data_IF_009891045996
#
_entry.id   IF_009891045996
#
_cell.length_a   1.000
_cell.length_b   1.000
_cell.length_c   1.000
_cell.angle_alpha   90.00
_cell.angle_beta   90.00
_cell.angle_gamma   90.00
#
_symmetry.space_group_name_H-M   'P 1'
#
loop_
_entity.id
_entity.type
_entity.pdbx_description
1 polymer ?
#
# COMPACT_ATOMS: atom_id res chain seq x y z
N UNK A 1 -39.05 0.70 20.16
CA UNK A 1 -38.82 1.53 19.24
C UNK A 1 -38.46 0.21 18.15
N UNK A 2 -39.30 0.62 17.02
CA UNK A 2 -39.38 0.02 16.35
C UNK A 2 -38.18 0.09 15.49
N UNK A 3 -37.38 -0.94 15.34
CA UNK A 3 -36.24 -1.20 14.18
C UNK A 3 -37.00 -1.80 13.23
N UNK A 4 -37.05 -0.86 12.25
CA UNK A 4 -38.01 -1.36 10.89
C UNK A 4 -36.53 -1.65 10.42
N UNK A 5 -36.34 -2.86 10.40
CA UNK A 5 -35.61 -3.72 8.98
C UNK A 5 -35.70 -3.50 8.09
N UNK A 6 -35.25 -2.74 7.12
CA UNK A 6 -35.34 -2.31 5.91
C UNK A 6 -35.11 -3.54 4.61
N UNK A 7 -34.36 -4.60 5.58
CA UNK A 7 -33.90 -5.35 4.28
C UNK A 7 -34.77 -6.90 4.58
N UNK A 8 -35.86 -7.18 4.53
CA UNK A 8 -35.69 -9.09 4.61
C UNK A 8 -34.62 -9.96 4.64
N UNK A 9 -33.87 -9.50 2.97
CA UNK A 9 -32.64 -10.32 2.97
C UNK A 9 -31.50 -9.75 2.33
N UNK A 10 -30.38 -10.10 3.09
CA UNK A 10 -29.18 -9.35 2.52
C UNK A 10 -28.37 -10.68 1.53
N UNK A 11 -27.94 -10.55 0.42
CA UNK A 11 -26.90 -10.71 -0.73
C UNK A 11 -25.81 -10.91 -0.54
N UNK A 12 -25.15 -12.00 -0.86
CA UNK A 12 -23.20 -11.72 -0.07
C UNK A 12 -22.66 -12.26 -1.42
N UNK A 13 -22.13 -10.91 -1.90
CA UNK A 13 -21.05 -11.33 -3.16
C UNK A 13 -19.46 -11.67 -2.44
N UNK A 14 -19.43 -13.03 -3.00
CA UNK A 14 -17.83 -13.85 -2.23
C UNK A 14 -17.21 -14.66 -2.94
N UNK A 15 -16.15 -14.56 -3.20
CA UNK A 15 -14.91 -15.00 -4.03
C UNK A 15 -15.51 -16.45 -4.59
N UNK A 16 -15.92 -17.41 -4.05
CA UNK A 16 -16.54 -18.39 -4.05
C UNK A 16 -17.94 -18.42 -4.93
N UNK A 17 -18.89 -17.55 -4.41
CA UNK A 17 -20.00 -17.28 -4.59
C UNK A 17 -20.07 -17.58 -6.47
N UNK A 18 -19.04 -16.97 -6.59
CA UNK A 18 -18.71 -16.03 -8.32
C UNK A 18 -17.72 -17.34 -8.81
N UNK A 19 -17.06 -17.70 -8.38
CA UNK A 19 -16.23 -18.70 -8.64
C UNK A 19 -16.18 -19.66 -10.48
N UNK A 20 -17.68 -20.02 -10.14
CA UNK A 20 -18.21 -20.83 -11.29
C UNK A 20 -18.58 -19.85 -12.54
N UNK A 21 -19.08 -18.55 -12.24
CA UNK A 21 -18.94 -17.97 -13.30
C UNK A 21 -18.02 -17.02 -13.53
N UNK A 22 -16.73 -17.75 -13.38
CA UNK A 22 -15.44 -16.55 -14.16
C UNK A 22 -15.06 -17.38 -15.26
N UNK A 23 -15.42 -18.42 -15.31
CA UNK A 23 -15.03 -19.16 -16.60
C UNK A 23 -15.79 -18.53 -17.84
N UNK A 24 -17.06 -17.83 -17.43
CA UNK A 24 -17.97 -18.00 -18.55
C UNK A 24 -17.07 -17.13 -19.25
N UNK A 25 -16.96 -16.30 -20.66
CA UNK A 25 -16.52 -15.87 -21.83
C UNK A 25 -17.05 -14.36 -21.76
N UNK A 26 -18.37 -14.14 -21.10
CA UNK A 26 -19.19 -12.88 -20.79
C UNK A 26 -19.58 -12.65 -19.44
N UNK A 27 -18.92 -11.96 -18.60
CA UNK A 27 -18.88 -12.41 -17.16
C UNK A 27 -20.48 -11.13 -17.32
N UNK A 28 -21.14 -11.57 -16.28
CA UNK A 28 -22.21 -10.84 -15.94
C UNK A 28 -21.73 -9.68 -15.02
N UNK A 29 -22.16 -8.65 -14.92
CA UNK A 29 -21.51 -7.03 -14.58
C UNK A 29 -21.48 -7.18 -13.01
N UNK A 30 -22.40 -7.79 -12.40
CA UNK A 30 -22.51 -8.25 -10.95
C UNK A 30 -21.39 -8.96 -10.78
N UNK A 31 -21.11 -9.80 -11.39
CA UNK A 31 -19.50 -11.02 -11.22
C UNK A 31 -18.64 -10.08 -10.83
N UNK A 32 -18.93 -9.38 -12.49
CA UNK A 32 -17.49 -8.70 -12.96
C UNK A 32 -16.97 -7.45 -11.86
N UNK A 33 -18.22 -7.08 -11.12
CA UNK A 33 -18.02 -6.09 -9.80
C UNK A 33 -17.20 -6.46 -9.05
N UNK A 34 -17.81 -7.86 -8.49
CA UNK A 34 -17.16 -8.48 -7.12
C UNK A 34 -16.27 -9.05 -7.03
N UNK A 35 -15.94 -9.56 -8.69
CA UNK A 35 -14.42 -10.15 -8.96
C UNK A 35 -13.40 -9.01 -8.74
N UNK A 36 -13.95 -7.84 -9.26
CA UNK A 36 -13.26 -6.53 -9.54
C UNK A 36 -12.69 -5.91 -7.80
N UNK A 37 -13.57 -5.68 -7.30
CA UNK A 37 -13.63 -5.52 -5.67
C UNK A 37 -13.00 -6.44 -4.86
N UNK A 38 -13.41 -7.89 -4.83
CA UNK A 38 -12.49 -8.98 -4.42
C UNK A 38 -10.59 -9.15 -4.42
N UNK A 39 -10.56 -8.77 -5.61
CA UNK A 39 -9.18 -8.78 -6.26
C UNK A 39 -8.33 -7.95 -5.92
N UNK A 40 -9.00 -6.61 -5.85
CA UNK A 40 -8.49 -5.54 -5.25
C UNK A 40 -6.78 -5.33 -6.04
N UNK A 41 -6.68 -5.64 -6.74
CA UNK A 41 -4.87 -5.60 -7.51
C UNK A 41 -5.11 -3.55 -8.53
N UNK A 42 -3.87 -3.53 -8.20
CA UNK A 42 -3.52 -2.44 -8.67
C UNK A 42 -2.92 -2.18 -10.08
N UNK A 43 -2.37 -3.50 -10.62
CA UNK A 43 -2.14 -3.12 -11.59
C UNK A 43 -3.41 -4.22 -13.02
N UNK A 44 -4.06 -3.46 -13.59
CA UNK A 44 -4.36 -4.24 -14.97
C UNK A 44 -3.93 -5.63 -14.95
N UNK A 45 -3.07 -5.78 -15.33
CA UNK A 45 -2.35 -6.71 -15.86
C UNK A 45 -2.61 -8.09 -14.69
N UNK A 46 -2.50 -7.78 -13.64
CA UNK A 46 -2.55 -8.51 -12.06
C UNK A 46 -3.81 -8.87 -12.07
N UNK A 47 -4.80 -8.62 -12.84
CA UNK A 47 -6.59 -8.52 -12.10
C UNK A 47 -6.86 -9.91 -13.25
N UNK A 48 -7.28 -10.62 -12.69
CA UNK A 48 -7.86 -12.16 -13.63
C UNK A 48 -9.34 -11.61 -14.75
N UNK A 49 -9.26 -11.82 -15.60
CA UNK A 49 -9.98 -11.43 -16.87
C UNK A 49 -10.10 -10.28 -17.38
N UNK A 50 -8.89 -9.61 -17.60
CA UNK A 50 -8.41 -8.36 -17.58
C UNK A 50 -8.94 -7.66 -18.89
N UNK A 51 -9.14 -8.67 -20.30
CA UNK A 51 -9.70 -8.77 -21.19
C UNK A 51 -10.80 -8.44 -21.55
N UNK A 52 -11.75 -8.52 -20.27
CA UNK A 52 -13.46 -8.59 -19.96
C UNK A 52 -13.80 -6.70 -20.09
N UNK A 53 -14.42 -6.15 -20.83
CA UNK A 53 -14.59 -5.07 -20.87
C UNK A 53 -15.31 -4.20 -19.78
N UNK A 54 -15.81 -4.98 -19.12
CA UNK A 54 -16.61 -4.56 -17.51
C UNK A 54 -15.48 -4.32 -16.85
N UNK A 55 -14.37 -5.31 -16.58
CA UNK A 55 -13.22 -5.03 -15.82
C UNK A 55 -12.85 -3.55 -16.24
N UNK A 56 -12.08 -3.68 -17.44
CA UNK A 56 -11.19 -2.26 -17.96
C UNK A 56 -12.04 -1.50 -17.36
N UNK A 57 -13.42 -1.43 -17.66
CA UNK A 57 -14.18 -0.29 -17.60
C UNK A 57 -13.53 0.37 -16.10
N UNK A 58 -14.02 -0.81 -15.27
CA UNK A 58 -13.65 -0.43 -13.62
C UNK A 58 -12.61 -0.13 -13.09
N UNK A 59 -11.54 -0.46 -13.57
CA UNK A 59 -9.99 -0.05 -13.37
C UNK A 59 -9.76 1.09 -14.22
N UNK A 60 -10.78 1.55 -15.09
CA UNK A 60 -10.30 2.86 -15.40
C UNK A 60 -10.74 4.11 -14.67
N UNK A 61 -12.02 3.70 -14.09
CA UNK A 61 -12.63 4.70 -13.35
C UNK A 61 -12.42 4.77 -11.81
N UNK A 62 -11.75 3.54 -11.63
CA UNK A 62 -11.04 3.69 -10.27
C UNK A 62 -9.66 4.27 -10.40
N UNK A 63 -9.28 3.85 -11.94
CA UNK A 63 -7.63 4.54 -11.63
C UNK A 63 -7.94 5.96 -12.25
N UNK A 64 -8.98 6.90 -12.89
CA UNK A 64 -8.89 8.17 -12.81
C UNK A 64 -9.68 8.61 -11.57
N UNK A 65 -10.50 7.81 -10.44
CA UNK A 65 -10.56 8.68 -9.17
C UNK A 65 -9.77 8.98 -8.04
N UNK A 66 -8.78 7.57 -8.22
CA UNK A 66 -7.78 7.19 -6.91
C UNK A 66 -6.43 7.37 -7.35
N UNK A 67 -6.09 7.68 -8.78
CA UNK A 67 -4.44 7.28 -9.26
C UNK A 67 -4.07 8.70 -8.61
N UNK A 68 -4.04 9.86 -8.04
CA UNK A 68 -3.78 10.95 -7.39
C UNK A 68 -3.34 10.60 -5.69
N UNK A 69 -4.39 9.72 -5.16
CA UNK A 69 -4.23 8.82 -3.95
C UNK A 69 -2.85 7.88 -3.80
N UNK A 70 -3.38 7.04 -4.94
CA UNK A 70 -2.39 5.90 -5.04
C UNK A 70 -0.91 6.55 -4.94
N UNK A 71 -1.36 7.24 -6.19
CA UNK A 71 0.71 8.04 -6.24
C UNK A 71 1.09 8.70 -4.44
N UNK A 72 0.58 9.00 -3.89
CA UNK A 72 0.48 10.09 -2.65
C UNK A 72 0.90 8.67 -1.54
N UNK A 73 0.75 7.34 -1.64
CA UNK A 73 0.55 6.25 -0.73
C UNK A 73 2.01 5.59 -1.17
N UNK A 74 1.93 5.60 -2.60
CA UNK A 74 3.45 5.19 -2.91
C UNK A 74 4.81 5.68 -2.94
N UNK A 75 4.66 7.08 -2.77
CA UNK A 75 5.63 8.33 -2.84
C UNK A 75 5.89 7.69 -1.28
N UNK A 76 5.60 7.87 -0.13
CA UNK A 76 5.55 7.86 1.15
C UNK A 76 5.88 6.45 1.52
N UNK A 77 5.48 5.14 0.76
CA UNK A 77 6.52 3.75 0.92
C UNK A 77 7.77 3.90 0.90
N UNK A 78 7.98 4.79 -0.80
CA UNK A 78 9.21 4.29 -1.10
C UNK A 78 10.04 5.23 0.01
N UNK A 79 10.08 6.92 0.71
CA UNK A 79 10.64 7.66 1.21
C UNK A 79 10.65 6.33 2.60
N UNK A 80 9.82 5.44 3.35
CA UNK A 80 9.71 4.61 4.10
C UNK A 80 10.80 3.46 4.04
N UNK A 81 10.36 3.16 3.18
CA UNK A 81 11.92 1.91 2.14
C UNK A 81 13.05 2.20 2.27
N UNK A 82 13.35 3.63 1.83
CA UNK A 82 14.56 3.99 1.88
C UNK A 82 15.34 4.31 3.38
N UNK A 83 14.40 5.09 4.30
CA UNK A 83 14.21 5.25 5.40
C UNK A 83 15.13 3.90 6.46
N UNK A 84 14.26 2.90 5.97
CA UNK A 84 14.10 1.62 6.62
C UNK A 84 15.65 1.25 6.52
N UNK A 85 15.95 0.95 4.90
CA UNK A 85 17.52 0.36 4.33
C UNK A 85 18.84 1.45 5.02
N UNK A 86 18.43 2.95 5.28
CA UNK A 86 19.69 3.52 5.65
C UNK A 86 19.38 3.27 7.09
N UNK A 87 18.21 3.29 8.08
CA UNK A 87 18.64 2.65 9.49
C UNK A 87 19.16 1.62 9.57
N UNK A 88 18.55 0.30 8.57
CA UNK A 88 19.72 -0.82 9.04
C UNK A 88 20.74 -1.06 8.43
N UNK A 89 21.01 0.11 8.03
CA UNK A 89 22.92 0.25 7.24
C UNK A 89 23.81 0.61 8.17
N UNK A 90 23.05 1.97 9.33
CA UNK A 90 24.23 2.27 10.42
C UNK A 90 24.13 1.32 11.53
N UNK A 91 23.04 1.13 11.59
CA UNK A 91 22.80 -0.36 12.69
C UNK A 91 24.10 -1.38 12.24
N UNK A 92 24.20 -1.79 10.89
CA UNK A 92 25.19 -3.00 10.91
C UNK A 92 26.24 -2.17 10.85
N UNK A 93 27.10 -1.06 10.58
CA UNK A 93 28.18 -0.73 11.05
C UNK A 93 28.48 -0.36 12.16
N UNK A 94 27.62 0.37 13.14
CA UNK A 94 27.69 0.39 14.73
C UNK A 94 28.06 -1.47 15.31
N UNK A 95 27.15 -2.60 14.86
CA UNK A 95 27.71 -3.48 15.03
C UNK A 95 28.85 -4.49 14.96
N UNK A 96 29.10 -4.19 13.52
CA UNK A 96 30.34 -4.83 12.82
C UNK A 96 31.22 -3.63 13.83
N UNK A 97 31.53 -2.25 14.36
CA UNK A 97 32.61 -1.57 14.72
C UNK A 97 32.78 -1.84 16.30
N UNK A 98 31.61 -2.22 16.99
CA UNK A 98 31.58 -3.15 18.37
C UNK A 98 32.45 -4.38 18.41
N UNK A 99 31.96 -5.30 17.04
CA UNK A 99 32.59 -6.88 17.22
C UNK A 99 33.73 -7.08 16.83
N UNK A 100 34.53 -6.10 16.03
CA UNK A 100 35.61 -5.61 15.56
C UNK A 100 36.71 -5.44 16.41
N UNK A 101 36.34 -4.73 17.35
CA UNK A 101 37.13 -4.83 18.52
C UNK A 101 38.00 -3.02 18.58
N UNK A 102 38.23 -2.61 17.21
CA UNK A 102 38.65 -1.63 16.62
C UNK A 102 38.39 -0.28 17.39
N UNK A 103 39.19 0.82 17.51
CA UNK A 103 38.74 2.29 17.86
C UNK A 103 37.15 2.96 18.21
N UNK A 104 36.85 2.14 19.28
CA UNK A 104 35.43 1.77 19.19
C UNK A 104 34.31 2.73 19.18
N UNK A 105 34.99 3.37 20.12
CA UNK A 105 33.95 4.77 20.93
C UNK A 105 33.65 5.78 19.82
N UNK A 106 34.46 6.56 19.11
CA UNK A 106 34.50 7.39 17.84
C UNK A 106 33.72 7.25 17.11
N UNK A 107 33.80 6.52 16.52
CA UNK A 107 33.52 5.79 15.02
C UNK A 107 31.54 5.34 15.27
N UNK A 108 31.44 4.56 16.65
CA UNK A 108 29.64 4.16 17.14
C UNK A 108 29.15 5.59 17.03
N UNK A 109 30.25 6.30 17.84
CA UNK A 109 29.56 7.98 18.26
C UNK A 109 29.05 8.20 16.95
N UNK A 110 29.73 8.71 15.91
CA UNK A 110 29.71 8.97 14.66
C UNK A 110 28.44 8.62 13.87
N UNK A 111 28.64 6.78 13.52
CA UNK A 111 27.43 6.52 13.08
C UNK A 111 26.01 6.53 13.75
N UNK A 112 26.36 6.68 14.97
CA UNK A 112 24.84 6.75 16.21
C UNK A 112 24.83 8.80 15.31
N UNK A 113 25.15 9.40 15.71
CA UNK A 113 24.88 10.96 15.05
C UNK A 113 24.61 10.95 13.86
N UNK A 114 24.69 10.30 12.86
CA UNK A 114 24.66 10.14 11.51
C UNK A 114 23.60 9.77 11.31
N UNK A 115 23.18 8.52 12.48
CA UNK A 115 21.28 8.09 12.33
C UNK A 115 20.56 9.34 12.89
N UNK A 116 20.99 9.64 14.08
CA UNK A 116 20.23 10.94 14.28
C UNK A 116 20.16 12.33 13.73
N UNK A 117 20.75 12.69 12.59
CA UNK A 117 20.99 13.86 11.85
C UNK A 117 20.18 13.00 10.73
N UNK A 118 19.77 11.90 10.58
CA UNK A 118 18.99 11.47 9.17
C UNK A 118 17.55 11.22 9.59
N UNK A 119 17.06 10.66 11.11
CA UNK A 119 15.98 10.43 11.05
C UNK A 119 15.57 11.76 11.74
N UNK A 120 16.16 12.99 12.35
CA UNK A 120 15.09 14.76 12.47
C UNK A 120 14.72 15.41 11.30
N UNK A 121 15.20 15.40 10.39
CA UNK A 121 14.70 15.99 9.26
C UNK A 121 13.67 14.87 8.33
N UNK A 122 13.48 13.46 8.69
CA UNK A 122 12.45 12.41 8.36
C UNK A 122 11.10 13.03 8.74
N UNK A 123 11.17 13.11 9.91
CA UNK A 123 10.50 13.57 10.81
C UNK A 123 9.24 14.26 10.16
N UNK A 124 10.04 15.84 10.25
CA UNK A 124 9.41 16.80 9.37
C UNK A 124 8.93 16.82 7.75
N UNK A 125 9.84 16.22 7.30
CA UNK A 125 9.04 15.59 6.05
C UNK A 125 7.85 14.83 5.62
N UNK A 126 7.42 13.99 6.91
CA UNK A 126 6.19 13.45 7.32
C UNK A 126 5.38 13.96 7.62
N UNK A 127 5.47 15.14 8.50
CA UNK A 127 4.86 15.79 9.24
C UNK A 127 4.50 17.43 8.36
N UNK A 128 5.25 17.30 7.45
CA UNK A 128 4.53 18.36 6.51
C UNK A 128 3.90 18.36 5.32
N UNK A 129 4.02 17.02 4.88
CA UNK A 129 3.29 16.55 3.85
C UNK A 129 2.15 15.79 4.42
N UNK A 130 1.62 15.64 5.39
CA UNK A 130 0.46 15.43 6.13
C UNK A 130 -0.60 16.37 5.96
N UNK A 131 0.24 17.49 5.87
CA UNK A 131 -0.91 19.13 5.98
C UNK A 131 -1.13 19.26 5.49
N UNK A 132 -0.38 19.10 4.01
CA UNK A 132 -0.77 19.74 2.83
C UNK A 132 -1.77 18.78 2.15
N UNK A 133 -2.27 17.76 2.07
CA UNK A 133 -3.06 17.06 1.64
C UNK A 133 -4.56 17.35 2.47
N UNK A 134 -4.82 18.07 3.41
CA UNK A 134 -5.91 18.91 4.36
C UNK A 134 -6.62 19.89 3.69
N UNK A 135 -5.98 20.18 2.24
CA UNK A 135 -7.17 22.12 1.85
C UNK A 135 -7.49 21.54 0.98
#
# INVERSE_FOLDING_TARGET
MDCDYWAENCQIISAESIQIQLNNNLLNKLVALGHFFIQQKRSMLSIGQKHNPTIQLLYQISKDKFENECYAEEEKLVVIKDLCFKAKTQFEKIVRCLQNGGDSNGKVLQYAEDGLCFFQPSRTKIQQKSRSNTN
#
